data_IF_258762289654
#
_entry.id   IF_258762289654
#
_cell.length_a   1.000
_cell.length_b   1.000
_cell.length_c   1.000
_cell.angle_alpha   90.00
_cell.angle_beta   90.00
_cell.angle_gamma   90.00
#
_symmetry.space_group_name_H-M   'P 1'
#
loop_
_entity.id
_entity.type
_entity.pdbx_description
1 polymer ?
#
# COMPACT_ATOMS: atom_id res chain seq x y z
N UNK A 1 -6.57 6.90 16.39
CA UNK A 1 -5.72 6.08 15.34
C UNK A 1 -5.25 6.82 14.81
N UNK A 2 -4.45 7.54 14.55
CA UNK A 2 -3.66 8.21 13.34
C UNK A 2 -3.71 7.70 12.43
N UNK A 3 -3.36 8.71 11.06
CA UNK A 3 -3.31 7.77 9.73
C UNK A 3 -1.95 8.05 8.71
N UNK A 4 -1.73 7.44 8.10
CA UNK A 4 -1.16 8.33 6.55
C UNK A 4 -1.54 7.61 5.32
N UNK A 5 -2.33 8.60 4.73
CA UNK A 5 -2.74 8.13 3.40
C UNK A 5 -1.61 8.18 2.36
N UNK A 6 -1.93 7.47 0.91
CA UNK A 6 -0.80 7.57 0.00
C UNK A 6 -1.98 7.31 -0.71
N UNK A 7 -2.01 8.28 -1.86
CA UNK A 7 -2.20 8.32 -3.13
C UNK A 7 -1.68 7.74 -4.55
N UNK A 8 -1.82 7.41 -5.45
CA UNK A 8 -1.49 7.01 -6.32
C UNK A 8 -2.01 7.15 -7.69
N UNK A 9 -2.67 8.14 -8.03
CA UNK A 9 -3.34 8.45 -9.05
C UNK A 9 -2.95 9.59 -10.05
N UNK A 10 -2.36 10.24 -11.16
CA UNK A 10 -2.23 11.05 -11.72
C UNK A 10 -3.25 12.32 -11.99
N UNK A 11 -4.42 11.84 -11.72
CA UNK A 11 -5.43 13.03 -11.69
C UNK A 11 -6.10 13.17 -10.14
N UNK A 12 -6.02 14.36 -9.55
CA UNK A 12 -6.61 14.38 -8.43
C UNK A 12 -8.35 14.29 -8.13
N UNK A 13 -8.60 14.73 -9.06
CA UNK A 13 -9.96 14.97 -9.75
C UNK A 13 -10.61 13.58 -9.68
N UNK A 14 -9.87 12.73 -9.79
CA UNK A 14 -10.33 11.25 -10.00
C UNK A 14 -11.05 10.41 -8.81
N UNK A 15 -11.97 9.55 -8.74
CA UNK A 15 -12.41 8.63 -7.90
C UNK A 15 -11.54 8.30 -6.52
N UNK A 16 -10.41 8.25 -7.52
CA UNK A 16 -9.74 7.65 -6.14
C UNK A 16 -8.90 8.80 -5.28
N UNK A 17 -8.72 9.91 -5.84
CA UNK A 17 -8.73 11.28 -5.25
C UNK A 17 -9.51 11.51 -4.56
N UNK A 18 -10.97 11.14 -4.74
CA UNK A 18 -12.60 11.51 -3.60
C UNK A 18 -12.15 10.70 -2.39
N UNK A 19 -11.71 9.25 -3.00
CA UNK A 19 -11.81 8.44 -1.84
C UNK A 19 -10.60 8.47 -0.99
N UNK A 20 -9.80 9.14 -1.21
CA UNK A 20 -8.32 9.92 -0.10
C UNK A 20 -9.03 11.39 0.62
N UNK A 21 -9.33 11.63 -0.43
CA UNK A 21 -9.97 13.55 0.64
C UNK A 21 -11.28 12.47 1.55
N UNK A 22 -11.69 12.05 1.51
CA UNK A 22 -13.08 11.57 2.32
C UNK A 22 -12.11 11.13 3.33
N UNK A 23 -11.31 10.13 2.82
CA UNK A 23 -10.70 9.48 4.50
C UNK A 23 -10.01 10.50 5.20
N UNK A 24 -8.72 11.40 4.28
CA UNK A 24 -8.60 12.70 4.98
C UNK A 24 -9.42 13.44 6.01
N UNK A 25 -10.69 13.71 5.31
CA UNK A 25 -12.09 14.70 6.31
C UNK A 25 -12.18 13.68 7.77
N UNK A 26 -12.20 12.35 7.21
CA UNK A 26 -12.84 11.61 8.14
C UNK A 26 -11.84 11.46 9.47
N UNK A 27 -11.05 11.01 8.99
CA UNK A 27 -9.87 11.23 10.69
C UNK A 27 -10.05 12.69 10.99
N UNK A 28 -9.56 14.16 10.27
CA UNK A 28 -9.65 15.20 10.78
C UNK A 28 -10.75 15.78 11.60
N UNK A 29 -12.34 15.09 11.09
CA UNK A 29 -13.26 15.08 11.51
C UNK A 29 -13.50 14.55 12.90
N UNK A 30 -12.93 13.18 13.15
CA UNK A 30 -12.80 12.54 14.59
C UNK A 30 -11.82 13.03 15.07
N UNK A 31 -11.19 14.41 14.82
CA UNK A 31 -10.01 14.74 15.79
C UNK A 31 -8.72 13.83 15.92
N UNK A 32 -8.36 13.44 14.87
CA UNK A 32 -7.43 12.04 14.68
C UNK A 32 -6.31 13.11 13.86
N UNK A 33 -4.99 12.50 14.27
CA UNK A 33 -4.14 12.83 13.12
C UNK A 33 -4.12 12.27 11.99
N UNK A 34 -4.24 12.77 10.53
CA UNK A 34 -3.58 12.37 9.81
C UNK A 34 -2.71 13.12 8.07
N UNK A 35 -1.76 12.45 8.08
CA UNK A 35 -0.62 12.73 6.85
C UNK A 35 -1.24 12.38 5.77
N UNK A 36 -0.69 12.95 4.45
CA UNK A 36 -1.44 12.58 3.21
C UNK A 36 -0.10 12.65 1.99
N UNK A 37 0.02 11.85 1.55
CA UNK A 37 0.69 12.27 0.46
C UNK A 37 0.53 12.15 -1.25
N UNK A 38 0.11 12.41 -2.12
CA UNK A 38 -0.46 12.24 -3.60
C UNK A 38 1.00 12.03 -4.00
N UNK A 39 1.40 11.01 -4.59
CA UNK A 39 2.93 10.91 -4.78
C UNK A 39 2.80 11.49 -6.15
N UNK A 40 2.04 11.68 -6.81
CA UNK A 40 2.16 12.76 -7.85
C UNK A 40 2.42 13.57 -7.72
N UNK A 41 1.51 14.28 -7.39
CA UNK A 41 1.50 15.98 -6.78
C UNK A 41 3.20 16.72 -6.25
N UNK A 42 3.49 15.65 -5.37
CA UNK A 42 4.40 15.45 -4.40
C UNK A 42 5.88 15.46 -5.08
N UNK A 43 5.85 15.34 -6.77
CA UNK A 43 6.69 14.75 -7.55
C UNK A 43 7.72 13.65 -6.91
N UNK A 44 7.35 12.68 -6.53
CA UNK A 44 8.10 11.48 -6.08
C UNK A 44 8.68 11.01 -6.97
N UNK A 45 9.82 10.58 -7.08
CA UNK A 45 10.76 10.05 -8.53
C UNK A 45 10.56 8.54 -7.56
N UNK A 46 9.65 7.58 -8.39
CA UNK A 46 9.73 6.25 -8.47
C UNK A 46 10.68 5.38 -9.13
N UNK A 47 11.47 5.83 -9.45
CA UNK A 47 12.92 4.97 -10.10
C UNK A 47 13.94 4.86 -8.87
N UNK A 48 14.30 4.02 -8.67
CA UNK A 48 15.16 3.76 -7.82
C UNK A 48 16.66 4.28 -8.76
N UNK A 49 17.73 5.30 -8.15
CA UNK A 49 18.50 6.03 -9.10
C UNK A 49 20.00 6.09 -8.04
N UNK A 50 21.12 6.01 -8.97
CA UNK A 50 22.10 6.25 -7.98
C UNK A 50 22.72 7.79 -7.70
N UNK A 51 21.81 8.41 -8.57
CA UNK A 51 21.73 10.61 -8.07
C UNK A 51 20.67 10.41 -7.08
N UNK A 52 20.11 9.77 -6.37
CA UNK A 52 19.52 9.77 -5.17
C UNK A 52 20.42 9.76 -3.42
N UNK A 53 21.68 9.67 -3.97
CA UNK A 53 22.78 9.15 -3.08
C UNK A 53 23.86 9.94 -2.99
N UNK A 54 23.92 11.24 -2.58
CA UNK A 54 24.94 11.90 -2.82
C UNK A 54 26.63 11.43 -2.27
N UNK A 55 26.53 10.57 -1.10
CA UNK A 55 27.97 9.79 -0.90
C UNK A 55 27.66 8.34 -1.42
N UNK A 56 28.29 8.07 -2.53
CA UNK A 56 27.88 6.25 -3.11
C UNK A 56 28.81 5.54 -2.21
N UNK A 57 28.48 4.42 -2.04
CA UNK A 57 29.95 2.88 -1.74
C UNK A 57 30.56 2.78 -2.49
N UNK A 58 29.93 3.09 -3.72
CA UNK A 58 30.80 2.58 -4.80
C UNK A 58 30.68 3.28 -5.75
N UNK A 59 31.80 4.25 -6.55
CA UNK A 59 31.34 5.38 -7.49
C UNK A 59 31.45 4.56 -9.13
N UNK A 60 32.02 3.12 -9.35
CA UNK A 60 31.48 2.63 -10.26
C UNK A 60 30.40 1.74 -10.47
N UNK A 61 29.70 1.31 -8.89
CA UNK A 61 28.77 0.30 -9.53
C UNK A 61 28.03 0.50 -9.19
N UNK A 62 26.32 0.67 -9.37
CA UNK A 62 25.33 1.09 -8.26
C UNK A 62 24.78 -0.56 -8.08
N UNK A 63 24.88 -0.68 -6.65
CA UNK A 63 23.97 -1.33 -5.98
C UNK A 63 23.14 -0.69 -4.86
N UNK A 64 21.99 -0.94 -5.62
CA UNK A 64 20.68 -0.24 -4.72
C UNK A 64 20.42 -0.62 -2.97
N UNK A 65 20.95 -2.13 -2.92
CA UNK A 65 20.72 -2.61 -1.15
C UNK A 65 21.58 -2.32 -0.74
N UNK A 66 22.76 -1.61 -1.16
CA UNK A 66 24.54 -1.26 -0.39
C UNK A 66 24.04 0.08 -0.14
N UNK A 67 24.03 1.00 -1.03
CA UNK A 67 23.41 2.44 -1.26
C UNK A 67 22.74 2.72 -0.13
N UNK A 68 21.54 2.05 -0.19
CA UNK A 68 20.44 2.10 1.03
C UNK A 68 21.18 2.11 2.57
N UNK A 69 21.66 0.90 2.59
CA UNK A 69 22.25 0.45 4.37
C UNK A 69 23.39 1.44 4.36
N UNK A 70 24.22 1.89 3.26
CA UNK A 70 25.38 3.34 3.82
C UNK A 70 24.44 4.24 3.74
N UNK A 71 23.36 4.57 3.69
CA UNK A 71 22.67 6.17 3.60
C UNK A 71 21.77 6.08 5.04
N UNK A 72 21.45 4.81 5.19
CA UNK A 72 20.86 4.56 6.52
C UNK A 72 21.59 4.78 7.49
N UNK A 73 22.72 4.23 7.20
CA UNK A 73 23.78 4.31 8.23
C UNK A 73 24.42 5.53 8.56
N UNK A 74 24.77 6.19 7.92
CA UNK A 74 25.24 7.43 7.73
C UNK A 74 24.32 8.71 8.13
N UNK A 75 23.06 8.69 7.91
CA UNK A 75 21.80 9.57 8.43
C UNK A 75 21.71 10.53 6.70
N UNK A 76 21.92 9.73 6.03
CA UNK A 76 21.70 10.28 4.60
C UNK A 76 21.14 9.84 3.95
N UNK A 77 19.78 9.19 3.98
CA UNK A 77 19.09 8.81 3.27
C UNK A 77 17.90 9.72 2.93
N UNK A 78 17.64 9.77 1.30
CA UNK A 78 17.08 10.58 0.87
C UNK A 78 15.88 11.37 1.67
N UNK A 79 16.03 12.93 1.42
CA UNK A 79 14.76 13.40 2.48
C UNK A 79 13.52 12.98 2.10
N UNK A 80 12.72 12.72 0.55
CA UNK A 80 11.80 12.40 0.79
C UNK A 80 11.33 10.91 1.04
N UNK A 81 12.47 10.15 0.98
CA UNK A 81 12.42 8.59 1.49
C UNK A 81 12.29 8.61 3.50
N UNK A 82 13.21 9.51 3.87
CA UNK A 82 13.05 9.90 4.99
C UNK A 82 12.03 10.55 5.94
N UNK A 83 11.13 11.55 5.08
CA UNK A 83 9.81 12.06 5.40
C UNK A 83 8.75 10.46 5.16
N UNK A 84 9.20 10.60 4.53
CA UNK A 84 7.60 8.66 4.09
C UNK A 84 8.23 7.93 5.46
N UNK A 85 9.19 6.97 5.71
CA UNK A 85 9.61 6.34 6.75
C UNK A 85 8.91 7.57 8.06
N UNK A 86 9.13 8.65 8.31
CA UNK A 86 8.79 9.49 9.35
C UNK A 86 7.04 9.59 9.56
N UNK A 87 6.34 9.24 8.47
CA UNK A 87 5.35 9.44 8.50
C UNK A 87 4.60 8.24 8.54
N UNK A 88 5.48 6.90 8.05
CA UNK A 88 4.80 5.61 8.53
C UNK A 88 4.95 5.11 10.12
N UNK A 89 5.76 6.20 10.05
CA UNK A 89 6.58 5.61 11.95
C UNK A 89 5.24 6.02 12.84
N UNK A 90 5.07 7.53 12.54
CA UNK A 90 4.10 8.31 13.34
C UNK A 90 2.53 8.12 13.44
N UNK A 91 2.27 6.81 11.88
CA UNK A 91 1.14 6.76 12.02
C UNK A 91 0.57 5.47 12.21
N UNK A 92 -1.00 4.95 13.22
CA UNK A 92 -0.86 3.72 13.58
C UNK A 92 -1.57 2.56 11.79
N UNK A 93 -2.15 3.51 11.75
CA UNK A 93 -2.95 2.82 9.96
C UNK A 93 -2.21 3.58 8.43
N UNK A 94 -1.75 2.80 7.90
CA UNK A 94 -1.42 3.43 6.51
C UNK A 94 -2.46 2.70 5.57
N UNK A 95 -2.56 3.78 4.75
CA UNK A 95 -3.97 3.81 3.58
C UNK A 95 -3.35 3.95 1.91
N UNK A 96 -2.80 2.72 1.44
CA UNK A 96 -2.89 3.07 0.00
C UNK A 96 -3.74 2.76 -0.77
N UNK A 97 -4.26 4.33 -1.17
CA UNK A 97 -5.23 4.40 -1.99
C UNK A 97 -4.77 4.82 -3.72
N UNK A 98 -5.24 3.25 -4.49
CA UNK A 98 -4.75 3.56 -5.98
C UNK A 98 -5.62 3.17 -6.69
N UNK A 99 -6.03 3.03 -8.75
CA UNK A 99 -6.80 2.23 -9.11
C UNK A 99 -6.00 0.68 -9.60
N UNK A 100 -6.39 -0.39 -9.90
CA UNK A 100 -5.64 -1.38 -10.40
C UNK A 100 -5.34 -1.60 -11.79
N UNK A 101 -3.74 -0.94 -12.00
CA UNK A 101 -3.59 -1.13 -13.52
C UNK A 101 -2.61 -2.11 -13.74
N UNK A 102 -2.86 -3.00 -15.00
CA UNK A 102 -2.72 -3.88 -15.67
C UNK A 102 -2.37 -4.94 -14.42
N UNK A 103 -3.22 -5.34 -14.12
CA UNK A 103 -3.94 -6.29 -12.51
C UNK A 103 -2.41 -5.86 -11.00
N UNK A 104 -2.19 -4.99 -10.89
CA UNK A 104 -1.24 -4.33 -9.86
C UNK A 104 -1.08 -3.09 -9.81
N UNK A 105 -0.56 -2.21 -8.74
CA UNK A 105 -0.57 -0.82 -8.29
C UNK A 105 0.15 -0.46 -9.89
N UNK A 106 -0.01 0.92 -10.11
CA UNK A 106 0.83 1.89 -10.82
C UNK A 106 2.18 1.57 -10.88
N UNK A 107 2.32 1.89 -11.39
CA UNK A 107 4.32 2.14 -11.47
C UNK A 107 4.81 3.07 -10.01
N UNK A 108 3.88 4.21 -10.55
CA UNK A 108 4.27 5.36 -9.07
C UNK A 108 3.90 4.68 -7.80
N UNK A 109 3.28 3.60 -7.45
CA UNK A 109 2.90 3.39 -6.08
C UNK A 109 3.62 2.06 -5.79
N UNK A 110 4.45 1.20 -7.07
CA UNK A 110 5.52 0.14 -7.18
C UNK A 110 6.70 0.60 -6.84
N UNK A 111 6.92 1.86 -7.54
CA UNK A 111 8.39 2.63 -7.05
C UNK A 111 8.91 3.47 -5.89
N UNK A 112 7.22 3.72 -5.30
CA UNK A 112 7.52 4.40 -3.84
C UNK A 112 7.68 3.08 -2.95
N UNK A 113 7.32 1.73 -3.00
CA UNK A 113 7.46 0.34 -2.42
C UNK A 113 9.11 0.33 -2.30
N UNK A 114 10.13 0.72 -3.70
CA UNK A 114 11.18 0.00 -3.67
C UNK A 114 11.83 1.13 -3.54
N UNK A 115 11.91 2.75 -3.22
CA UNK A 115 12.63 3.38 -2.48
C UNK A 115 11.92 3.67 -0.91
N UNK A 116 11.08 3.83 -0.81
CA UNK A 116 10.84 3.98 0.32
C UNK A 116 10.97 2.93 1.72
N UNK A 117 11.05 1.81 1.57
CA UNK A 117 11.96 0.93 2.40
C UNK A 117 13.27 0.34 2.37
N UNK A 118 14.32 1.81 2.93
CA UNK A 118 15.72 1.02 2.78
C UNK A 118 16.13 -0.32 3.44
N UNK A 119 16.74 -1.69 2.44
CA UNK A 119 17.30 -2.17 2.82
C UNK A 119 18.18 -1.89 4.40
N UNK A 120 18.38 -2.68 5.28
CA UNK A 120 19.32 -2.92 6.64
C UNK A 120 18.69 -1.08 7.54
N UNK A 121 17.50 -0.73 6.66
CA UNK A 121 16.98 0.64 7.83
C UNK A 121 15.75 0.11 8.37
N UNK A 122 14.40 -0.21 7.41
CA UNK A 122 13.33 -0.78 7.88
C UNK A 122 13.04 -2.09 7.58
N UNK A 123 13.72 -2.90 6.99
CA UNK A 123 14.43 -4.38 7.05
C UNK A 123 15.50 -4.74 7.32
N UNK A 124 15.92 -6.17 7.91
CA UNK A 124 16.91 -6.41 7.77
C UNK A 124 16.57 -8.49 7.60
N UNK A 125 17.69 -9.03 7.85
CA UNK A 125 17.40 -10.77 7.49
C UNK A 125 16.73 -11.21 8.58
N UNK A 126 16.70 -10.43 9.70
CA UNK A 126 15.90 -11.04 11.24
C UNK A 126 14.74 -9.87 11.21
N UNK A 127 15.07 -8.84 11.01
CA UNK A 127 13.77 -7.76 10.82
C UNK A 127 12.61 -7.80 10.14
N UNK A 128 11.58 -8.74 9.99
CA UNK A 128 10.42 -8.85 8.84
C UNK A 128 9.72 -9.77 9.38
N UNK A 129 8.36 -9.75 8.57
CA UNK A 129 6.87 -10.38 9.02
C UNK A 129 6.74 -10.07 10.62
N UNK A 130 6.32 -10.81 11.63
CA UNK A 130 6.12 -10.95 12.68
C UNK A 130 6.94 -10.21 13.61
N UNK A 131 7.98 -9.79 13.34
CA UNK A 131 9.53 -8.74 13.82
C UNK A 131 9.95 -8.36 12.76
N UNK A 132 8.85 -7.64 11.88
CA UNK A 132 9.03 -6.51 11.18
C UNK A 132 9.02 -4.74 12.11
N UNK A 133 9.66 -4.34 10.97
CA UNK A 133 9.99 -2.85 11.75
C UNK A 133 8.49 -1.85 11.95
N UNK A 134 7.73 -2.46 11.29
CA UNK A 134 6.18 -1.68 11.43
C UNK A 134 5.12 -2.28 12.26
N UNK A 135 5.77 -3.51 12.84
CA UNK A 135 5.07 -4.09 14.12
C UNK A 135 4.14 -2.88 15.03
N UNK A 136 2.67 -4.00 14.54
CA UNK A 136 1.60 -3.18 15.92
C UNK A 136 1.03 -1.35 14.64
N UNK A 137 1.38 -1.83 13.48
CA UNK A 137 0.28 -0.61 12.48
C UNK A 137 -0.01 -1.69 11.92
N UNK A 138 -1.49 -1.19 11.23
CA UNK A 138 -2.31 -1.51 10.39
C UNK A 138 -1.81 -0.94 8.79
N UNK A 139 -2.11 -1.77 8.01
CA UNK A 139 -2.21 -1.28 6.12
C UNK A 139 -3.02 -1.50 5.59
N UNK A 140 -3.99 -0.34 4.77
CA UNK A 140 -5.07 -1.11 4.13
C UNK A 140 -4.61 -0.74 3.03
N UNK A 141 -4.90 -1.90 1.54
CA UNK A 141 -5.33 -1.52 0.65
C UNK A 141 -6.41 -0.86 0.08
N UNK A 142 -7.01 0.64 -0.59
CA UNK A 142 -8.14 0.93 -0.98
C UNK A 142 -8.21 1.20 -2.79
N UNK A 143 -8.68 0.51 -3.17
CA UNK A 143 -8.51 -0.35 -5.05
C UNK A 143 -9.81 -0.47 -5.53
N UNK A 144 -9.52 0.63 -6.92
CA UNK A 144 -10.58 0.73 -7.54
C UNK A 144 -10.49 0.05 -8.85
N UNK A 145 -11.10 -0.36 -9.70
CA UNK A 145 -10.98 -1.20 -10.13
C UNK A 145 -12.19 -0.27 -11.78
N UNK A 146 -12.08 -0.60 -13.11
CA UNK A 146 -12.80 0.04 -13.72
C UNK A 146 -14.27 -1.34 -14.94
N UNK A 147 -13.43 -2.22 -14.24
CA UNK A 147 -14.69 -3.74 -14.23
C UNK A 147 -15.46 -3.48 -13.17
N UNK A 148 -16.44 -4.14 -13.49
CA UNK A 148 -17.54 -4.12 -12.42
C UNK A 148 -16.98 -5.88 -11.78
N UNK A 149 -17.78 -5.77 -10.40
CA UNK A 149 -17.40 -7.41 -9.60
C UNK A 149 -17.50 -8.17 -9.95
N UNK A 150 -18.42 -8.68 -10.97
CA UNK A 150 -18.69 -10.12 -11.48
C UNK A 150 -17.74 -10.53 -12.81
N UNK A 151 -16.79 -9.08 -13.02
CA UNK A 151 -15.82 -9.76 -13.82
C UNK A 151 -14.54 -10.54 -13.14
N UNK A 152 -14.22 -10.20 -12.01
CA UNK A 152 -13.37 -10.81 -10.82
C UNK A 152 -14.06 -11.77 -10.37
N UNK A 153 -12.78 -12.42 -10.09
CA UNK A 153 -12.78 -14.05 -9.16
C UNK A 153 -12.28 -15.16 -10.36
N UNK A 154 -11.89 -16.29 -9.14
CA UNK A 154 -11.37 -17.36 -9.44
C UNK A 154 -11.93 -17.89 -11.16
N UNK A 155 -10.78 -17.36 -12.58
CA UNK A 155 -11.33 -18.05 -13.65
C UNK A 155 -12.42 -16.77 -14.45
N UNK A 156 -12.73 -16.12 -13.59
CA UNK A 156 -13.76 -14.94 -14.11
C UNK A 156 -12.47 -13.94 -15.29
N UNK A 157 -12.79 -13.29 -15.88
CA UNK A 157 -12.30 -12.54 -17.26
C UNK A 157 -11.07 -11.66 -16.70
N UNK A 158 -11.68 -10.97 -15.63
CA UNK A 158 -10.67 -10.17 -14.85
C UNK A 158 -9.46 -10.24 -13.81
N UNK A 159 -9.55 -12.03 -14.15
CA UNK A 159 -9.13 -12.83 -13.00
C UNK A 159 -9.18 -12.60 -11.35
N UNK A 160 -8.47 -13.26 -10.62
CA UNK A 160 -8.59 -13.45 -9.10
C UNK A 160 -8.39 -12.42 -8.39
N UNK A 161 -9.12 -11.35 -7.47
CA UNK A 161 -7.60 -10.15 -6.59
C UNK A 161 -7.35 -10.41 -5.96
N UNK A 162 -7.42 -11.61 -5.38
CA UNK A 162 -6.59 -12.16 -4.11
C UNK A 162 -5.36 -12.07 -4.76
N UNK A 163 -4.90 -13.01 -5.81
CA UNK A 163 -3.76 -12.78 -6.17
C UNK A 163 -3.03 -11.94 -6.75
N UNK A 164 -4.18 -10.67 -7.35
CA UNK A 164 -3.17 -9.47 -7.50
C UNK A 164 -2.86 -8.49 -6.79
N UNK A 165 -3.81 -8.98 -5.45
CA UNK A 165 -2.99 -8.16 -4.15
C UNK A 165 -2.18 -8.81 -3.28
N UNK A 166 -1.74 -10.22 -3.66
CA UNK A 166 -0.47 -11.03 -2.96
C UNK A 166 0.83 -9.98 -2.58
N UNK A 167 0.96 -9.64 -4.07
CA UNK A 167 2.69 -9.50 -3.64
C UNK A 167 2.85 -7.77 -2.50
N UNK A 168 1.61 -7.10 -2.95
CA UNK A 168 1.72 -6.23 -2.15
C UNK A 168 1.03 -5.97 -0.94
N UNK A 169 0.22 -7.26 -0.11
CA UNK A 169 -0.24 -7.60 0.89
C UNK A 169 1.11 -8.32 1.63
N UNK A 170 1.61 -8.77 0.94
CA UNK A 170 3.14 -10.12 1.94
C UNK A 170 4.24 -9.13 1.38
N UNK A 171 4.52 -7.64 0.96
CA UNK A 171 5.49 -7.13 1.38
C UNK A 171 5.20 -6.60 2.61
N UNK A 172 3.82 -6.42 2.48
CA UNK A 172 3.11 -5.19 3.87
C UNK A 172 3.56 -6.22 5.41
N UNK A 173 3.14 -7.05 4.98
CA UNK A 173 3.46 -8.39 6.11
C UNK A 173 4.87 -8.50 6.50
N UNK A 174 5.93 -8.53 5.02
CA UNK A 174 7.17 -8.55 5.59
C UNK A 174 7.79 -7.27 6.26
N UNK A 175 7.27 -6.53 6.34
CA UNK A 175 8.02 -4.94 7.37
C UNK A 175 7.15 -5.09 8.12
N UNK A 176 5.94 -6.03 8.70
CA UNK A 176 5.67 -6.13 10.19
C UNK A 176 4.39 -5.39 10.07
N UNK A 177 3.69 -5.40 9.08
CA UNK A 177 2.19 -4.31 9.16
C UNK A 177 1.42 -5.72 9.61
N UNK A 178 0.32 -5.09 10.24
CA UNK A 178 -1.19 -5.64 10.38
C UNK A 178 -2.14 -5.82 9.17
N UNK A 179 -1.78 -6.48 7.81
CA UNK A 179 -2.82 -6.32 6.77
C UNK A 179 -4.13 -6.29 6.95
N UNK A 180 -4.84 -5.78 6.56
CA UNK A 180 -6.35 -5.57 6.90
C UNK A 180 -6.59 -6.22 5.00
N UNK A 181 -8.31 -6.46 5.63
CA UNK A 181 -8.80 -7.02 3.99
C UNK A 181 -8.87 -5.75 3.28
N UNK A 182 -8.83 -5.86 1.94
CA UNK A 182 -8.72 -4.57 1.31
C UNK A 182 -9.73 -4.00 0.64
N UNK A 183 -10.18 -2.83 0.51
CA UNK A 183 -11.76 -2.55 0.02
C UNK A 183 -11.66 -2.22 -1.34
N UNK A 184 -12.34 -2.34 -1.57
CA UNK A 184 -12.65 -2.69 -3.67
C UNK A 184 -13.64 -1.61 -3.39
N UNK A 185 -13.80 -0.96 -4.93
CA UNK A 185 -14.22 -0.20 -5.18
C UNK A 185 -14.53 -0.52 -7.11
N UNK A 186 -15.49 -1.41 -7.12
CA UNK A 186 -15.61 -1.88 -8.44
C UNK A 186 -16.26 -0.93 -9.55
N UNK A 187 -15.96 -0.76 -11.22
CA UNK A 187 -16.90 -0.16 -11.84
C UNK A 187 -16.81 1.10 -11.93
N UNK A 188 -15.56 2.13 -12.02
CA UNK A 188 -15.17 3.16 -11.50
C UNK A 188 -14.57 3.51 -12.64
N UNK A 189 -16.02 3.73 -13.91
CA UNK A 189 -15.95 3.95 -15.16
C UNK A 189 -15.16 5.47 -15.54
N UNK A 190 -14.52 5.14 -16.37
CA UNK A 190 -13.46 6.11 -16.86
C UNK A 190 -13.82 6.37 -18.21
N UNK A 191 -13.59 7.47 -19.00
CA UNK A 191 -13.30 8.34 -20.29
C UNK A 191 -13.74 6.79 -21.29
N UNK A 192 -14.59 6.98 -21.82
CA UNK A 192 -14.45 5.50 -23.06
C UNK A 192 -15.09 4.66 -22.74
N UNK A 193 -15.43 3.88 -21.50
CA UNK A 193 -16.33 2.87 -20.81
C UNK A 193 -17.21 3.18 -20.65
N UNK A 194 -18.60 2.71 -20.86
CA UNK A 194 -19.61 2.98 -20.64
C UNK A 194 -20.70 1.50 -20.50
N UNK A 195 -20.70 0.72 -19.31
CA UNK A 195 -21.50 -0.49 -18.86
C UNK A 195 -22.97 -0.23 -18.41
N UNK A 196 -22.79 0.98 -17.97
CA UNK A 196 -23.70 1.53 -17.30
C UNK A 196 -24.25 3.06 -17.66
N UNK A 197 -25.75 3.41 -17.68
CA UNK A 197 -26.10 5.25 -17.63
C UNK A 197 -25.45 5.64 -16.49
N UNK A 198 -24.81 7.08 -16.91
CA UNK A 198 -24.63 7.89 -15.84
C UNK A 198 -25.21 7.86 -14.19
N UNK A 199 -26.52 8.02 -14.32
CA UNK A 199 -27.47 8.40 -13.39
C UNK A 199 -26.60 7.07 -12.38
N UNK A 200 -27.09 6.01 -12.55
CA UNK A 200 -26.80 4.68 -12.09
C UNK A 200 -25.21 4.64 -11.49
N UNK A 201 -24.30 4.42 -12.21
CA UNK A 201 -23.04 5.18 -11.94
C UNK A 201 -22.34 5.74 -10.88
N UNK A 202 -23.08 7.41 -10.85
CA UNK A 202 -23.38 8.58 -9.99
C UNK A 202 -23.62 7.93 -8.92
N UNK A 203 -24.51 7.16 -8.39
CA UNK A 203 -25.43 6.96 -7.32
C UNK A 203 -24.66 5.75 -7.06
N UNK A 204 -24.48 4.57 -7.12
CA UNK A 204 -22.91 3.42 -6.80
C UNK A 204 -21.69 4.19 -6.19
N UNK A 205 -21.06 5.32 -7.31
CA UNK A 205 -20.24 5.87 -7.04
C UNK A 205 -20.12 6.68 -5.29
N UNK A 206 -21.44 7.25 -5.15
CA UNK A 206 -21.90 8.08 -3.93
C UNK A 206 -22.15 7.35 -2.97
N UNK A 207 -22.80 5.77 -2.98
CA UNK A 207 -22.71 4.25 -1.84
C UNK A 207 -21.16 3.99 -1.82
N UNK A 208 -20.64 3.88 -3.04
CA UNK A 208 -19.19 3.76 -2.48
C UNK A 208 -18.13 4.22 -1.84
N UNK A 209 -18.43 5.79 -1.45
CA UNK A 209 -18.27 6.78 -0.84
C UNK A 209 -18.30 6.78 0.48
N UNK A 210 -19.83 6.27 0.88
CA UNK A 210 -20.79 6.33 2.34
C UNK A 210 -20.03 4.91 2.70
N UNK A 211 -19.96 3.99 2.15
CA UNK A 211 -19.68 2.29 2.23
C UNK A 211 -17.81 2.40 3.15
N UNK A 212 -17.13 3.48 2.29
CA UNK A 212 -15.47 3.85 2.52
C UNK A 212 -16.13 3.85 4.23
N UNK A 213 -16.81 5.48 3.84
CA UNK A 213 -16.87 5.95 5.14
C UNK A 213 -17.37 5.28 6.51
N UNK A 214 -17.90 4.14 6.10
CA UNK A 214 -18.62 2.93 7.28
C UNK A 214 -17.21 2.29 7.93
N UNK A 215 -16.47 1.97 6.56
CA UNK A 215 -15.07 0.68 6.91
C UNK A 215 -14.04 1.37 7.63
N UNK A 216 -14.07 2.77 7.55
CA UNK A 216 -13.38 3.34 8.25
C UNK A 216 -13.57 4.13 9.91
N UNK A 217 -14.29 3.88 9.93
CA UNK A 217 -15.35 3.50 11.34
C UNK A 217 -14.63 2.08 12.00
N UNK A 218 -14.19 1.65 11.54
CA UNK A 218 -14.34 -0.02 11.77
C UNK A 218 -12.85 -0.24 12.42
N UNK A 219 -12.25 0.15 11.55
CA UNK A 219 -10.77 -0.26 11.61
C UNK A 219 -10.15 -0.04 12.61
N UNK A 220 -9.99 0.07 13.83
CA UNK A 220 -9.66 0.47 14.87
C UNK A 220 -9.51 -1.51 15.44
N UNK A 221 -10.47 -1.85 15.04
CA UNK A 221 -11.50 -3.36 16.17
C UNK A 221 -11.01 -4.81 14.69
N UNK A 222 -10.89 -4.11 13.81
CA UNK A 222 -10.63 -5.37 12.73
C UNK A 222 -9.20 -6.00 12.79
N UNK A 223 -9.43 -7.67 12.65
CA UNK A 223 -8.63 -8.18 12.46
C UNK A 223 -8.01 -8.18 11.60
N UNK A 224 -6.55 -8.53 11.24
CA UNK A 224 -5.89 -8.48 10.17
C UNK A 224 -5.84 -9.94 9.46
N UNK A 225 -5.63 -9.81 8.09
CA UNK A 225 -5.20 -11.22 6.95
C UNK A 225 -4.09 -11.83 8.24
N UNK A 226 -4.34 -13.20 7.91
CA UNK A 226 -3.63 -14.43 8.43
C UNK A 226 -2.72 -14.58 7.49
N UNK A 227 -0.74 -14.27 8.49
CA UNK A 227 0.41 -14.83 7.38
C UNK A 227 1.01 -15.78 8.29
N UNK A 228 1.63 -16.88 7.97
CA UNK A 228 2.63 -17.72 8.28
C UNK A 228 3.70 -16.85 9.20
N UNK A 229 4.21 -16.73 10.48
CA UNK A 229 5.22 -16.18 11.08
C UNK A 229 6.89 -16.85 11.29
N UNK A 230 7.81 -16.45 11.51
CA UNK A 230 9.05 -17.12 11.96
C UNK A 230 9.25 -18.56 12.63
N UNK A 231 8.27 -18.36 13.26
CA UNK A 231 7.69 -19.99 14.21
C UNK A 231 7.30 -20.61 13.36
N UNK A 232 6.78 -20.66 11.94
CA UNK A 232 6.16 -21.55 10.91
C UNK A 232 7.25 -22.22 10.18
N UNK A 233 8.45 -21.36 10.18
CA UNK A 233 9.08 -22.02 9.18
C UNK A 233 10.69 -22.79 10.14
N UNK A 234 11.64 -23.81 9.45
CA UNK A 234 12.98 -24.18 9.72
C UNK A 234 13.90 -23.18 9.27
N UNK A 235 14.82 -23.39 9.86
CA UNK A 235 16.27 -22.52 9.22
C UNK A 235 16.60 -21.68 7.79
N UNK A 236 16.39 -22.75 7.22
CA UNK A 236 16.16 -22.94 5.66
C UNK A 236 14.78 -21.73 5.08
N UNK A 237 13.50 -21.39 6.26
CA UNK A 237 12.85 -20.64 5.14
C UNK A 237 11.67 -21.79 5.16
N UNK A 238 11.78 -23.02 5.07
CA UNK A 238 10.60 -23.94 4.64
C UNK A 238 9.74 -24.24 6.31
N UNK A 239 8.16 -24.39 5.32
CA UNK A 239 7.43 -24.94 6.49
C UNK A 239 7.46 -25.72 7.09
N UNK A 240 7.10 -25.48 8.75
CA UNK A 240 7.88 -26.72 9.49
C UNK A 240 6.41 -27.49 9.63
N UNK A 241 4.90 -27.16 9.11
CA UNK A 241 4.08 -28.11 8.91
C UNK A 241 3.33 -27.48 7.68
N UNK A 242 1.97 -28.07 7.40
CA UNK A 242 1.16 -27.99 6.06
C UNK A 242 1.08 -26.02 6.37
N UNK A 243 1.24 -25.15 5.64
CA UNK A 243 0.76 -23.76 6.09
C UNK A 243 -0.33 -23.61 6.16
N UNK A 244 -0.94 -23.16 7.56
CA UNK A 244 -2.04 -23.04 7.85
C UNK A 244 -2.82 -21.89 6.47
N UNK A 245 -4.03 -22.26 5.81
CA UNK A 245 -4.27 -21.56 4.98
C UNK A 245 -4.37 -19.94 5.28
N UNK A 246 -3.30 -19.53 4.38
CA UNK A 246 -3.39 -18.06 4.11
C UNK A 246 -4.13 -17.68 3.65
N UNK A 247 -5.43 -16.75 4.88
CA UNK A 247 -6.47 -16.56 4.21
C UNK A 247 -6.59 -14.85 4.03
N UNK A 248 -6.39 -15.11 2.61
CA UNK A 248 -6.15 -13.91 1.82
C UNK A 248 -7.97 -13.90 1.55
N UNK A 249 -9.00 -13.77 2.39
CA UNK A 249 -10.33 -13.24 2.15
C UNK A 249 -10.75 -12.14 2.13
#
# INVERSE_FOLDING_TARGET
MNAHIILAHPEPTSFNGSMAKRALSHFHSTGKTCTFNDLYASGFDPVERDRHYAARKNSKTFVPLDEQRQAWQNGTTPDDVKAEINNLRNADLVILQFPLWWHGPPAMLKGWFDRTFPSGGVYTSRMRYDKGYFTGRKALLSVTTGAPEEAFGPGARGGDPKSMLWPLHYSLHYLGFEVLKPFWTYGVQGYGYSYEDQHTVERRLTDALDGWEERLLGLSKEDGLTFPGWSDWDDAGRPLASPAKVRCS
#
